data_IF_516512612072
#
_entry.id   IF_516512612072
#
_cell.length_a   1.000
_cell.length_b   1.000
_cell.length_c   1.000
_cell.angle_alpha   90.00
_cell.angle_beta   90.00
_cell.angle_gamma   90.00
#
_symmetry.space_group_name_H-M   'P 1'
#
loop_
_entity.id
_entity.type
_entity.pdbx_description
1 polymer ?
#
# COMPACT_ATOMS: atom_id res chain seq x y z
N UNK A 1 49.06 10.74 16.47
CA UNK A 1 48.99 10.41 15.11
C UNK A 1 47.31 9.50 15.07
N UNK A 2 47.90 8.30 15.60
CA UNK A 2 47.09 7.29 15.36
C UNK A 2 45.82 7.01 16.00
N UNK A 3 45.48 7.62 17.00
CA UNK A 3 44.18 7.98 17.67
C UNK A 3 43.27 8.72 16.89
N UNK A 4 43.65 9.71 16.22
CA UNK A 4 42.84 10.63 15.26
C UNK A 4 42.78 10.14 14.15
N UNK A 5 43.29 9.24 13.33
CA UNK A 5 43.36 8.59 12.51
C UNK A 5 42.06 7.67 12.39
N UNK A 6 42.40 6.65 13.83
CA UNK A 6 41.43 5.91 14.01
C UNK A 6 39.73 6.68 14.00
N UNK A 7 40.21 7.68 15.10
CA UNK A 7 38.61 8.28 15.30
C UNK A 7 38.09 8.86 13.51
N UNK A 8 38.93 9.12 12.94
CA UNK A 8 37.91 9.85 11.81
C UNK A 8 37.97 8.69 11.12
N UNK A 9 38.55 7.66 10.80
CA UNK A 9 37.81 6.49 10.09
C UNK A 9 36.58 6.21 10.73
N UNK A 10 36.56 5.71 12.04
CA UNK A 10 35.17 5.65 12.53
C UNK A 10 34.03 6.51 12.26
N UNK A 11 34.00 7.30 12.54
CA UNK A 11 33.45 8.93 12.00
C UNK A 11 32.93 8.58 10.63
N UNK A 12 33.83 8.60 9.60
CA UNK A 12 33.31 8.45 8.21
C UNK A 12 32.39 6.80 8.25
N UNK A 13 33.08 6.13 8.66
CA UNK A 13 32.26 5.02 8.72
C UNK A 13 30.72 4.95 9.07
N UNK A 14 30.62 5.50 10.14
CA UNK A 14 29.54 6.10 10.66
C UNK A 14 28.43 6.77 10.22
N UNK A 15 28.87 8.29 9.20
CA UNK A 15 28.32 8.74 8.47
C UNK A 15 27.63 7.83 7.03
N UNK A 16 28.61 7.34 6.63
CA UNK A 16 28.52 6.33 5.55
C UNK A 16 27.39 5.70 5.85
N UNK A 17 27.46 4.43 6.88
CA UNK A 17 26.12 3.93 7.16
C UNK A 17 24.96 4.62 7.06
N UNK A 18 24.89 5.67 7.92
CA UNK A 18 23.58 6.97 7.95
C UNK A 18 22.96 7.52 6.91
N UNK A 19 24.07 7.00 5.78
CA UNK A 19 23.58 7.68 4.54
C UNK A 19 23.02 6.45 4.07
N UNK A 20 23.58 4.93 3.83
CA UNK A 20 23.11 4.10 3.25
C UNK A 20 21.70 3.86 3.93
N UNK A 21 21.37 3.61 5.51
CA UNK A 21 20.30 3.64 6.01
C UNK A 21 19.12 4.31 5.80
N UNK A 22 19.20 5.85 5.60
CA UNK A 22 18.49 6.96 5.03
C UNK A 22 17.66 6.28 3.50
N UNK A 23 18.97 6.33 2.60
CA UNK A 23 18.54 5.36 1.37
C UNK A 23 17.42 4.55 1.36
N UNK A 24 17.58 3.12 2.70
CA UNK A 24 17.43 2.38 2.70
C UNK A 24 15.28 2.47 3.29
N UNK A 25 15.04 3.59 3.46
CA UNK A 25 13.74 4.42 4.31
C UNK A 25 13.11 4.24 2.57
N UNK A 26 12.18 3.14 2.29
CA UNK A 26 10.85 3.00 1.03
C UNK A 26 10.13 4.01 1.03
N UNK A 27 10.92 4.24 -0.04
CA UNK A 27 9.36 5.02 -0.85
C UNK A 27 8.70 4.34 -0.96
N UNK A 28 7.03 4.69 -0.20
CA UNK A 28 5.78 4.48 -0.53
C UNK A 28 5.54 4.67 -2.14
N UNK A 29 6.34 4.05 -3.13
CA UNK A 29 6.11 4.31 -4.86
C UNK A 29 4.70 3.68 -4.86
N UNK A 30 3.82 4.21 -5.63
CA UNK A 30 2.83 3.64 -6.53
C UNK A 30 3.30 3.29 -7.79
N UNK A 31 3.44 1.97 -8.20
CA UNK A 31 3.70 1.16 -9.74
C UNK A 31 2.77 1.32 -10.42
N UNK A 32 1.64 1.36 -9.93
CA UNK A 32 0.34 1.22 -10.95
C UNK A 32 -0.95 1.46 -10.09
N UNK A 33 -1.91 2.76 -10.72
CA UNK A 33 -2.74 3.20 -10.23
C UNK A 33 -4.16 2.14 -11.34
N UNK A 34 -4.88 1.56 -10.64
CA UNK A 34 -6.03 1.00 -11.52
C UNK A 34 -7.57 1.42 -10.96
N UNK A 35 -7.98 2.23 -11.96
CA UNK A 35 -9.85 2.63 -11.75
C UNK A 35 -10.79 1.51 -12.59
N UNK A 36 -11.23 0.63 -12.08
CA UNK A 36 -12.41 -0.49 -12.49
C UNK A 36 -13.39 -0.81 -12.25
N UNK A 37 -14.55 -0.81 -12.80
CA UNK A 37 -16.18 -1.37 -12.46
C UNK A 37 -15.97 -2.57 -12.04
N UNK A 38 -16.21 -3.37 -10.99
CA UNK A 38 -16.24 -4.88 -10.83
C UNK A 38 -16.72 -5.34 -9.63
N UNK A 39 -17.63 -6.10 -9.35
CA UNK A 39 -17.76 -6.91 -8.82
C UNK A 39 -16.97 -7.91 -7.64
N UNK A 40 -17.37 -7.46 -6.41
CA UNK A 40 -16.48 -7.87 -5.30
C UNK A 40 -17.02 -9.13 -4.50
N UNK A 41 -16.64 -10.28 -5.00
CA UNK A 41 -17.04 -11.38 -4.77
C UNK A 41 -16.49 -12.20 -3.56
N UNK A 42 -15.54 -12.09 -2.56
CA UNK A 42 -15.67 -12.36 -1.60
C UNK A 42 -14.73 -11.09 -0.57
N UNK A 43 -14.86 -11.32 0.95
CA UNK A 43 -14.30 -10.45 2.02
C UNK A 43 -13.34 -11.32 3.14
N UNK A 44 -12.38 -10.45 3.27
CA UNK A 44 -11.69 -11.40 4.48
C UNK A 44 -11.23 -10.51 5.55
N UNK A 45 -11.08 -10.96 6.68
CA UNK A 45 -10.37 -10.41 7.77
C UNK A 45 -9.79 -10.88 8.66
N UNK A 46 -8.31 -10.50 8.86
CA UNK A 46 -7.64 -10.99 9.85
C UNK A 46 -7.50 -10.04 11.45
N UNK A 47 -6.63 -10.30 12.11
CA UNK A 47 -6.17 -9.44 13.08
C UNK A 47 -5.40 -8.31 12.95
N UNK A 48 -4.99 -7.88 11.50
CA UNK A 48 -4.25 -6.88 11.29
C UNK A 48 -4.32 -6.56 9.45
N UNK A 49 -4.89 -7.09 8.70
CA UNK A 49 -5.01 -6.75 7.25
C UNK A 49 -6.95 -7.64 7.46
N UNK A 50 -7.46 -6.32 6.23
CA UNK A 50 -8.75 -6.27 5.91
C UNK A 50 -8.92 -6.36 4.46
N UNK A 51 -9.04 -7.24 3.59
CA UNK A 51 -9.38 -7.43 2.12
C UNK A 51 -10.33 -7.47 1.71
N UNK A 52 -10.88 -7.12 0.57
CA UNK A 52 -11.66 -7.69 -0.78
C UNK A 52 -11.01 -8.45 -1.98
N UNK A 53 -12.02 -9.30 -2.69
CA UNK A 53 -11.43 -10.43 -3.23
C UNK A 53 -12.34 -10.12 -4.91
N UNK A 54 -12.12 -8.90 -5.89
CA UNK A 54 -12.96 -8.76 -6.81
C UNK A 54 -12.74 -10.21 -7.66
N UNK A 55 -14.42 -9.85 -8.84
CA UNK A 55 -14.04 -10.71 -9.72
C UNK A 55 -12.65 -11.59 -10.73
N UNK A 56 -11.72 -10.76 -11.01
CA UNK A 56 -10.69 -11.02 -11.46
C UNK A 56 -9.45 -11.50 -10.48
N UNK A 57 -10.27 -12.01 -9.47
CA UNK A 57 -9.50 -12.94 -8.35
C UNK A 57 -8.25 -11.31 -8.48
N UNK A 58 -8.63 -10.41 -7.87
CA UNK A 58 -7.40 -9.71 -7.41
C UNK A 58 -7.96 -9.43 -6.25
N UNK A 59 -6.72 -9.40 -5.32
CA UNK A 59 -6.95 -8.97 -3.99
C UNK A 59 -6.32 -7.42 -3.54
N UNK A 60 -7.64 -6.81 -2.92
CA UNK A 60 -7.46 -5.45 -2.92
C UNK A 60 -7.52 -5.04 -1.56
N UNK A 61 -6.25 -4.72 -0.72
CA UNK A 61 -6.12 -4.31 0.87
C UNK A 61 -6.69 -2.99 1.76
N UNK A 62 -7.19 -3.05 2.44
CA UNK A 62 -8.20 -2.03 2.77
C UNK A 62 -7.72 -1.53 4.56
N UNK A 63 -7.01 -0.13 4.32
CA UNK A 63 -6.70 0.20 5.82
C UNK A 63 -7.49 0.12 6.81
N UNK A 64 -8.49 0.75 6.21
CA UNK A 64 -9.50 1.47 6.82
C UNK A 64 -10.61 0.32 7.45
N UNK A 65 -11.03 -0.29 8.32
CA UNK A 65 -11.90 -1.25 9.08
C UNK A 65 -13.27 -0.61 8.78
N UNK A 66 -14.08 0.52 9.06
CA UNK A 66 -15.16 1.50 8.43
C UNK A 66 -15.46 0.82 7.06
N UNK A 67 -14.17 1.24 5.80
CA UNK A 67 -14.29 1.14 5.00
C UNK A 67 -14.50 -0.10 4.35
N UNK A 68 -13.75 -1.39 5.10
CA UNK A 68 -14.24 -2.38 5.02
C UNK A 68 -15.49 -3.21 5.06
N UNK A 69 -15.89 -2.90 5.95
CA UNK A 69 -17.09 -3.16 6.92
C UNK A 69 -18.28 -2.79 6.03
N UNK A 70 -18.11 -1.42 5.11
CA UNK A 70 -19.24 -1.06 4.72
C UNK A 70 -19.58 -1.86 3.47
N UNK A 71 -18.98 -2.25 2.83
CA UNK A 71 -18.44 -3.04 1.43
C UNK A 71 -19.43 -4.68 1.59
N UNK A 72 -20.47 -4.54 0.58
CA UNK A 72 -21.05 -5.86 0.44
C UNK A 72 -20.62 -6.71 -0.64
N UNK A 73 -20.44 -8.07 -0.34
CA UNK A 73 -19.77 -8.90 -1.09
C UNK A 73 -21.20 -9.62 -1.72
N UNK A 74 -21.36 -9.69 -3.31
CA UNK A 74 -21.41 -10.37 -4.67
C UNK A 74 -22.25 -8.39 -5.13
N UNK A 75 -21.36 -7.38 -4.63
CA UNK A 75 -22.16 -5.95 -5.36
C UNK A 75 -21.22 -5.35 -6.26
N UNK A 76 -21.33 -4.66 -6.57
CA UNK A 76 -20.34 -4.37 -7.91
C UNK A 76 -20.35 -2.40 -7.63
N UNK A 77 -18.95 -2.42 -7.72
CA UNK A 77 -18.10 -1.00 -7.43
C UNK A 77 -17.74 -0.73 -8.53
N UNK A 78 -17.21 0.85 -8.44
CA UNK A 78 -16.21 1.14 -9.16
C UNK A 78 -14.99 1.75 -8.18
N UNK A 79 -13.79 1.45 -8.74
CA UNK A 79 -12.97 0.66 -7.26
C UNK A 79 -11.89 1.92 -8.01
N UNK A 80 -11.00 2.68 -7.33
CA UNK A 80 -9.64 2.95 -7.27
C UNK A 80 -8.53 2.59 -6.40
N UNK A 81 -7.44 1.78 -7.28
CA UNK A 81 -6.56 1.23 -5.90
C UNK A 81 -5.06 1.28 -7.01
N UNK A 82 -4.25 1.25 -5.48
CA UNK A 82 -3.06 1.33 -6.54
C UNK A 82 -1.72 0.14 -6.09
N UNK A 83 -1.00 -0.32 -6.72
CA UNK A 83 -0.18 -0.95 -6.66
C UNK A 83 1.09 -0.70 -5.97
N UNK A 84 1.26 -0.77 -4.72
CA UNK A 84 2.73 -0.14 -4.18
C UNK A 84 3.40 -1.51 -4.27
N UNK A 85 4.27 -0.55 -4.82
CA UNK A 85 5.95 -0.92 -4.89
C UNK A 85 6.57 -2.03 -3.90
N UNK A 86 6.72 -1.39 -2.96
CA UNK A 86 7.20 -1.97 -2.04
C UNK A 86 6.39 -3.30 -0.96
N UNK A 87 5.55 -3.28 -1.24
CA UNK A 87 4.71 -4.70 -0.67
C UNK A 87 4.02 -5.27 -1.77
N UNK A 88 4.31 -5.11 -3.23
CA UNK A 88 3.22 -5.82 -3.89
C UNK A 88 1.77 -5.88 -4.11
N UNK A 89 1.11 -5.39 -2.80
CA UNK A 89 -0.34 -5.47 -2.76
C UNK A 89 -1.23 -4.14 -3.23
N UNK A 90 -2.07 -4.48 -3.96
CA UNK A 90 -2.97 -3.50 -4.31
C UNK A 90 -3.85 -2.72 -3.16
N UNK A 91 -3.51 -1.27 -3.07
CA UNK A 91 -4.45 -0.67 -1.99
C UNK A 91 -5.35 -0.08 -2.20
N UNK A 92 -6.24 0.14 -1.47
CA UNK A 92 -7.54 0.41 -1.88
C UNK A 92 -7.28 2.04 -1.72
N UNK A 93 -7.19 2.99 -2.63
CA UNK A 93 -7.91 4.58 -2.41
C UNK A 93 -9.52 4.93 -2.50
N UNK A 94 -10.32 4.66 -3.20
CA UNK A 94 -11.75 5.00 -3.04
C UNK A 94 -12.44 3.48 -3.72
N UNK A 95 -13.50 3.51 -3.09
CA UNK A 95 -14.62 2.88 -3.45
C UNK A 95 -16.31 3.03 -3.41
N UNK A 96 -16.81 3.13 -4.63
CA UNK A 96 -18.42 3.79 -4.66
C UNK A 96 -19.22 2.67 -4.88
N UNK A 97 -20.36 2.65 -4.73
CA UNK A 97 -21.47 2.07 -5.68
C UNK A 97 -21.07 2.16 -7.39
N UNK A 98 -21.69 1.28 -8.04
CA UNK A 98 -21.70 1.39 -9.39
C UNK A 98 -22.32 2.13 -9.88
N UNK A 99 -24.02 2.61 -9.21
CA UNK A 99 -24.88 3.74 -9.72
C UNK A 99 -24.79 4.88 -8.71
N UNK A 100 -23.69 4.80 -8.18
CA UNK A 100 -23.12 6.28 -7.54
C UNK A 100 -22.33 7.36 -8.74
N UNK A 101 -23.98 8.10 -9.11
CA UNK A 101 -23.87 8.86 -10.07
C UNK A 101 -23.12 10.46 -10.20
N UNK A 102 -22.29 10.08 -8.96
CA UNK A 102 -21.64 11.92 -8.38
C UNK A 102 -20.68 12.53 -9.24
N UNK A 103 -20.85 13.74 -9.97
CA UNK A 103 -19.65 14.20 -10.54
C UNK A 103 -18.31 14.35 -9.96
N UNK A 104 -16.90 14.13 -10.35
CA UNK A 104 -15.37 14.21 -9.69
C UNK A 104 -15.11 15.91 -10.08
#
# INVERSE_FOLDING_TARGET
MKKNIIFLVTSTLLIILGILFYMNGSNNDVLETTTEQIKVISKHKSSEEHWIILANDKKVFIENFSNWSLIEENESYTIVYDLMEDTEKNYLRTIVPDDYNGQF
#
